data_IF_854311535143
#
_entry.id   IF_854311535143
#
_cell.length_a   1.000
_cell.length_b   1.000
_cell.length_c   1.000
_cell.angle_alpha   90.00
_cell.angle_beta   90.00
_cell.angle_gamma   90.00
#
_symmetry.space_group_name_H-M   'P 1'
#
loop_
_entity.id
_entity.type
_entity.pdbx_description
1 polymer ?
#
# COMPACT_ATOMS: atom_id res chain seq x y z
N UNK A 1 3.71 -13.49 -9.16
CA UNK A 1 2.24 -14.10 -9.11
C UNK A 1 1.18 -14.45 -9.85
N UNK A 2 1.55 -15.06 -11.10
CA UNK A 2 0.84 -15.52 -11.84
C UNK A 2 -0.07 -16.54 -12.54
N UNK A 3 -0.65 -17.40 -11.29
CA UNK A 3 -1.03 -19.02 -11.34
C UNK A 3 -2.42 -18.45 -10.21
N UNK A 4 -3.39 -17.64 -10.10
CA UNK A 4 -4.98 -17.54 -9.42
C UNK A 4 -5.95 -16.77 -10.37
N UNK A 5 -6.69 -18.09 -10.38
CA UNK A 5 -7.89 -17.74 -11.12
C UNK A 5 -8.76 -16.78 -10.31
N UNK A 6 -9.42 -15.87 -10.80
CA UNK A 6 -10.36 -15.13 -10.47
C UNK A 6 -9.37 -13.50 -10.01
N UNK A 7 -8.19 -13.13 -9.76
CA UNK A 7 -7.44 -11.73 -9.83
C UNK A 7 -8.02 -10.88 -10.19
N UNK A 8 -8.65 -10.42 -11.42
CA UNK A 8 -9.94 -10.05 -11.78
C UNK A 8 -11.02 -9.50 -10.92
N UNK A 9 -11.52 -10.08 -10.04
CA UNK A 9 -12.74 -10.22 -9.38
C UNK A 9 -11.97 -10.45 -7.73
N UNK A 10 -11.70 -8.79 -7.50
CA UNK A 10 -11.94 -8.02 -6.53
C UNK A 10 -10.73 -8.62 -5.37
N UNK A 11 -9.37 -8.45 -5.55
CA UNK A 11 -8.24 -7.87 -4.86
C UNK A 11 -8.73 -7.37 -3.50
N UNK A 12 -9.55 -6.57 -3.35
CA UNK A 12 -10.75 -6.30 -2.57
C UNK A 12 -10.83 -7.37 -1.23
N UNK A 13 -11.61 -8.44 -0.95
CA UNK A 13 -11.50 -9.59 -0.07
C UNK A 13 -10.40 -9.89 0.49
N UNK A 14 -9.70 -9.94 -0.51
CA UNK A 14 -7.91 -10.12 0.08
C UNK A 14 -7.20 -9.36 0.82
N UNK A 15 -7.47 -8.07 0.71
CA UNK A 15 -6.59 -6.92 1.44
C UNK A 15 -6.13 -7.01 2.49
N UNK A 16 -6.84 -7.54 3.70
CA UNK A 16 -6.41 -7.47 5.24
C UNK A 16 -5.45 -8.58 5.42
N UNK A 17 -5.23 -9.59 4.46
CA UNK A 17 -3.95 -10.46 4.35
C UNK A 17 -2.86 -9.98 3.81
N UNK A 18 -2.98 -9.00 2.76
CA UNK A 18 -1.71 -8.48 2.27
C UNK A 18 -0.56 -7.85 2.92
N UNK A 19 -0.91 -7.44 4.20
CA UNK A 19 0.57 -6.71 4.94
C UNK A 19 0.76 -7.89 5.59
N UNK A 20 0.71 -9.04 6.04
CA UNK A 20 0.87 -10.36 6.38
C UNK A 20 1.59 -10.41 5.13
N UNK A 21 1.37 -10.93 4.20
CA UNK A 21 1.90 -11.73 3.18
C UNK A 21 2.96 -10.77 2.61
N UNK A 22 2.96 -9.61 2.74
CA UNK A 22 4.33 -8.48 2.17
C UNK A 22 5.38 -9.03 3.39
N UNK A 23 5.24 -8.89 4.53
CA UNK A 23 5.88 -8.95 5.81
C UNK A 23 6.94 -9.57 5.87
N UNK A 24 5.96 -11.34 5.64
CA UNK A 24 6.43 -12.48 5.35
C UNK A 24 7.82 -12.92 4.29
N UNK A 25 8.09 -11.84 3.28
CA UNK A 25 9.04 -11.91 2.58
C UNK A 25 10.50 -11.73 3.31
N UNK A 26 11.16 -12.46 3.72
CA UNK A 26 13.01 -12.55 3.39
C UNK A 26 13.23 -12.13 2.67
N UNK A 27 13.99 -11.04 2.94
CA UNK A 27 15.08 -10.10 2.42
C UNK A 27 16.21 -10.09 2.70
N UNK A 28 16.61 -10.11 3.94
CA UNK A 28 17.08 -10.33 4.92
C UNK A 28 18.76 -10.47 4.55
N UNK A 29 19.25 -10.93 3.01
CA UNK A 29 20.41 -11.38 2.28
C UNK A 29 20.40 -10.14 1.46
N UNK A 30 19.93 -9.15 1.35
CA UNK A 30 20.77 -8.16 0.08
C UNK A 30 20.34 -6.98 1.25
N UNK A 31 21.43 -6.15 0.65
CA UNK A 31 21.81 -5.00 1.05
C UNK A 31 20.37 -4.06 0.47
N UNK A 32 20.87 -3.51 -0.69
CA UNK A 32 19.51 -3.08 -1.50
C UNK A 32 18.02 -3.68 -1.86
N UNK A 33 16.96 -2.95 -1.62
CA UNK A 33 15.84 -3.50 -1.80
C UNK A 33 15.04 -2.72 -2.94
N UNK A 34 14.80 -2.87 -4.04
CA UNK A 34 13.43 -2.06 -4.71
C UNK A 34 12.32 -2.60 -4.65
N UNK A 35 11.29 -1.57 -4.57
CA UNK A 35 10.37 -2.10 -4.45
C UNK A 35 9.19 -1.71 -5.56
N UNK A 36 8.36 -1.85 -6.75
CA UNK A 36 7.46 -1.66 -7.16
C UNK A 36 6.32 -1.19 -6.71
N UNK A 37 5.61 -0.57 -6.19
CA UNK A 37 4.26 -0.32 -5.14
C UNK A 37 3.13 0.43 -5.87
N UNK A 38 2.20 -0.28 -5.76
CA UNK A 38 1.02 0.49 -6.19
C UNK A 38 -0.61 0.37 -4.66
N UNK A 39 0.12 -0.60 -3.77
CA UNK A 39 -0.57 -0.66 -2.61
C UNK A 39 0.28 -0.80 -1.77
N UNK A 40 0.74 -2.58 -1.61
CA UNK A 40 1.48 -3.17 -0.44
C UNK A 40 2.76 -3.45 -0.28
N UNK A 41 3.15 -3.55 -1.89
CA UNK A 41 4.96 -3.94 -2.09
C UNK A 41 6.28 -3.01 -0.72
N UNK A 42 5.65 -1.78 -0.91
CA UNK A 42 6.23 -1.13 0.23
C UNK A 42 6.66 -1.17 1.41
N UNK A 43 5.44 -2.52 1.77
CA UNK A 43 5.13 -2.58 3.22
C UNK A 43 6.55 -3.81 4.21
N UNK A 44 7.15 -4.61 2.83
CA UNK A 44 8.50 -5.17 3.25
C UNK A 44 9.17 -4.88 4.07
N UNK A 45 10.13 -5.94 5.17
CA UNK A 45 10.71 -5.78 6.52
C UNK A 45 11.48 -5.50 6.31
N UNK A 46 12.22 -4.50 6.31
CA UNK A 46 13.79 -4.20 6.38
C UNK A 46 14.75 -4.05 7.49
N UNK A 47 16.07 -3.88 7.64
CA UNK A 47 16.97 -3.99 8.69
C UNK A 47 17.72 -2.89 8.85
N UNK A 48 18.29 -2.30 9.39
CA UNK A 48 18.78 -0.76 9.88
C UNK A 48 19.79 -0.50 8.29
N UNK A 49 20.61 -1.21 8.34
CA UNK A 49 21.87 -1.94 7.53
C UNK A 49 21.04 -1.63 5.96
N UNK A 50 19.65 -1.76 5.79
CA UNK A 50 19.55 -2.01 4.47
C UNK A 50 18.74 -0.90 3.80
N UNK A 51 19.45 -0.66 2.78
CA UNK A 51 18.71 0.29 1.92
C UNK A 51 17.60 0.33 1.21
N UNK A 52 15.93 0.77 1.20
CA UNK A 52 14.95 0.63 0.69
C UNK A 52 14.61 1.62 -0.35
N UNK A 53 14.28 1.53 -1.60
CA UNK A 53 13.97 2.13 -2.32
C UNK A 53 12.60 1.88 -2.99
N UNK A 54 11.83 2.61 -3.06
CA UNK A 54 10.11 2.37 -3.29
C UNK A 54 9.73 3.35 -4.51
N UNK A 55 9.37 2.80 -5.76
CA UNK A 55 9.34 3.08 -7.23
C UNK A 55 7.49 3.48 -6.54
N UNK A 56 6.77 4.26 -6.01
CA UNK A 56 5.56 4.71 -5.59
C UNK A 56 4.38 4.72 -7.08
N UNK A 57 4.19 4.45 -7.17
CA UNK A 57 3.17 4.74 -8.30
C UNK A 57 1.80 5.27 -7.93
N UNK A 58 1.24 4.64 -7.02
CA UNK A 58 0.34 5.48 -6.17
C UNK A 58 -0.17 4.98 -4.66
N UNK A 59 -0.11 5.69 -4.04
CA UNK A 59 -0.71 5.63 -2.64
C UNK A 59 -1.61 4.42 -2.52
N UNK A 60 -2.23 3.79 -1.58
CA UNK A 60 -3.22 2.59 -1.55
C UNK A 60 -4.36 3.29 -1.54
N UNK A 61 -5.08 3.45 -2.57
CA UNK A 61 -6.72 4.21 -3.32
C UNK A 61 -7.12 3.37 -2.57
N UNK A 62 -7.17 2.34 -2.48
CA UNK A 62 -8.46 1.26 -1.60
C UNK A 62 -8.40 1.98 -0.02
N UNK A 63 -7.99 1.96 0.52
CA UNK A 63 -8.25 2.55 1.86
C UNK A 63 -8.16 4.01 2.17
N UNK A 64 -7.26 4.63 1.34
CA UNK A 64 -7.44 6.20 1.58
C UNK A 64 -8.83 6.58 0.50
N UNK A 65 -8.68 6.07 -0.22
CA UNK A 65 -10.29 7.18 -0.96
C UNK A 65 -11.05 6.42 -1.27
N UNK A 66 -11.79 5.07 -1.20
CA UNK A 66 -12.58 3.80 -1.57
C UNK A 66 -13.49 4.19 -0.05
N UNK A 67 -12.78 4.13 1.13
CA UNK A 67 -13.54 4.20 2.23
C UNK A 67 -15.30 5.05 1.81
N UNK A 68 -15.48 6.59 1.19
CA UNK A 68 -16.36 7.18 1.58
C UNK A 68 -17.53 6.31 0.07
N UNK A 69 -16.59 5.83 -1.34
CA UNK A 69 -17.47 5.36 -2.20
C UNK A 69 -17.71 3.94 -2.17
N UNK A 70 -17.32 3.21 -0.90
CA UNK A 70 -17.69 1.66 -0.58
C UNK A 70 -18.86 1.85 0.59
N UNK A 71 -18.85 2.69 1.17
CA UNK A 71 -19.52 2.78 1.70
C UNK A 71 -21.12 3.23 1.44
N UNK A 72 -21.11 3.78 0.77
CA UNK A 72 -22.04 4.94 -0.17
C UNK A 72 -22.81 3.85 -1.13
N UNK A 73 -22.20 3.17 -1.77
CA UNK A 73 -22.14 2.25 -2.91
C UNK A 73 -22.73 1.09 -2.89
N UNK A 74 -22.46 0.34 -1.51
CA UNK A 74 -22.88 -1.28 -1.60
C UNK A 74 -23.93 -1.43 0.05
N UNK A 75 -24.81 -2.22 -0.42
CA UNK A 75 -25.39 -2.76 0.70
C UNK A 75 -25.03 -3.23 2.09
N UNK A 76 -23.43 -3.53 1.58
CA UNK A 76 -22.56 -4.02 2.68
C UNK A 76 -22.35 -3.04 3.88
N UNK A 77 -22.55 -1.92 3.05
CA UNK A 77 -21.95 -0.67 4.11
C UNK A 77 -23.12 -0.22 5.11
N UNK A 78 -23.88 -0.58 5.40
CA UNK A 78 -24.75 -0.73 6.47
C UNK A 78 -24.77 -1.80 7.47
N UNK A 79 -24.92 -1.46 9.25
CA UNK A 79 -25.11 -2.85 9.76
C UNK A 79 -23.64 -3.29 10.06
N UNK A 80 -23.62 -4.25 10.97
CA UNK A 80 -22.02 -5.21 11.56
C UNK A 80 -21.05 -5.49 10.30
N UNK A 81 -21.48 -5.70 9.63
CA UNK A 81 -20.52 -6.07 8.37
C UNK A 81 -20.13 -4.74 7.90
N UNK A 82 -20.80 -3.43 7.76
CA UNK A 82 -20.20 -2.60 7.42
C UNK A 82 -18.90 -1.88 8.84
N UNK A 83 -19.90 -2.00 10.06
CA UNK A 83 -18.59 -1.25 10.80
C UNK A 83 -17.42 -2.57 10.81
N UNK A 84 -17.23 -3.84 10.42
CA UNK A 84 -16.08 -4.02 10.19
C UNK A 84 -15.30 -4.20 9.11
N UNK A 85 -15.87 -3.64 7.92
CA UNK A 85 -15.54 -3.25 6.81
C UNK A 85 -14.53 -2.14 7.51
N UNK A 86 -15.00 -0.86 7.97
CA UNK A 86 -14.64 0.28 8.27
C UNK A 86 -13.26 0.44 9.01
N UNK A 87 -13.50 -0.73 10.13
CA UNK A 87 -12.11 -1.22 10.93
C UNK A 87 -10.97 -1.77 10.21
N UNK A 88 -10.92 -2.50 9.30
CA UNK A 88 -10.36 -3.09 8.47
C UNK A 88 -9.78 -2.16 7.72
N UNK A 89 -10.41 -1.33 6.99
CA UNK A 89 -9.93 0.00 6.06
C UNK A 89 -9.03 0.94 7.01
N UNK A 90 -9.56 0.57 8.50
CA UNK A 90 -8.84 1.93 9.12
C UNK A 90 -7.71 1.14 9.71
N UNK A 91 -7.44 0.18 9.98
CA UNK A 91 -6.25 -0.76 10.16
C UNK A 91 -5.14 -1.00 8.83
N UNK A 92 -5.33 -1.29 8.03
CA UNK A 92 -4.90 -0.70 6.67
C UNK A 92 -4.44 0.60 6.34
N UNK A 93 -5.16 1.36 7.06
CA UNK A 93 -4.35 2.91 6.64
C UNK A 93 -3.51 3.59 7.68
N UNK A 94 -3.33 2.58 8.67
CA UNK A 94 -2.39 2.72 9.96
C UNK A 94 -1.13 2.15 9.27
N UNK A 95 -1.56 0.75 8.91
CA UNK A 95 -0.09 -0.53 8.51
C UNK A 95 0.13 0.55 6.98
N UNK A 96 -0.25 0.99 6.19
CA UNK A 96 0.39 1.71 5.43
C UNK A 96 0.72 2.94 5.56
N UNK A 97 0.61 3.79 6.87
CA UNK A 97 1.46 4.65 7.26
C UNK A 97 2.39 4.61 7.87
N UNK A 98 2.54 3.54 8.62
CA UNK A 98 3.45 3.01 9.37
C UNK A 98 5.13 2.41 8.68
N UNK A 99 4.80 1.46 7.91
CA UNK A 99 5.08 0.49 6.64
C UNK A 99 5.91 1.74 5.70
N UNK A 100 5.14 2.96 5.59
CA UNK A 100 5.92 4.03 4.79
C UNK A 100 7.33 4.87 5.21
N UNK A 101 7.10 4.12 6.78
CA UNK A 101 8.32 5.08 7.38
C UNK A 101 9.59 4.20 7.06
N UNK A 102 9.42 2.71 6.87
CA UNK A 102 10.54 1.93 6.76
C UNK A 102 11.30 1.90 5.33
N UNK A 103 10.73 2.73 4.51
CA UNK A 103 11.48 3.30 3.30
C UNK A 103 12.08 4.23 3.44
N UNK A 104 13.31 4.23 2.65
CA UNK A 104 14.12 5.66 2.74
C UNK A 104 14.12 6.51 1.81
N UNK A 105 13.43 5.89 0.41
CA UNK A 105 13.78 6.94 -0.55
C UNK A 105 12.24 6.46 -1.38
N UNK A 106 11.55 7.41 -1.53
CA UNK A 106 10.67 7.56 -2.61
C UNK A 106 10.93 8.08 -3.50
N UNK A 107 10.39 7.63 -4.46
CA UNK A 107 10.09 7.65 -6.34
C UNK A 107 8.81 7.50 -6.52
N UNK A 108 8.18 8.98 -7.49
CA UNK A 108 7.02 8.85 -8.06
C UNK A 108 7.01 9.33 -9.28
N UNK A 109 5.83 8.49 -9.78
CA UNK A 109 6.00 8.63 -11.50
C UNK A 109 5.49 9.92 -11.73
N UNK A 110 4.79 10.60 -11.08
CA UNK A 110 4.73 12.19 -11.50
C UNK A 110 4.54 13.07 -10.52
N UNK A 111 4.29 14.25 -10.76
CA UNK A 111 4.07 15.31 -9.17
C UNK A 111 3.18 15.41 -8.88
N UNK A 112 2.04 14.72 -9.65
CA UNK A 112 0.75 14.47 -8.58
C UNK A 112 0.50 13.40 -7.75
N UNK A 113 1.30 12.11 -7.78
CA UNK A 113 2.05 11.10 -7.25
C UNK A 113 2.43 11.29 -5.68
N UNK A 114 3.94 12.45 -6.50
CA UNK A 114 4.64 12.78 -5.16
C UNK A 114 3.93 13.92 -4.05
N UNK A 115 3.00 14.47 -4.68
CA UNK A 115 2.15 15.69 -3.54
C UNK A 115 1.15 14.26 -2.62
N UNK A 116 0.87 13.13 -3.45
CA UNK A 116 -0.20 11.88 -2.49
C UNK A 116 0.84 11.38 -1.97
N UNK A 117 1.68 11.32 -2.01
CA UNK A 117 2.79 10.42 -1.23
C UNK A 117 2.82 11.48 0.30
N UNK A 118 3.22 12.55 -0.09
CA UNK A 118 3.24 14.18 0.65
C UNK A 118 2.03 13.63 1.99
N UNK A 119 0.90 13.79 0.87
CA UNK A 119 -0.31 14.10 1.76
C UNK A 119 -1.09 12.58 3.13
N UNK A 120 -0.10 11.51 2.53
CA UNK A 120 -0.71 10.49 2.99
C UNK A 120 0.70 9.78 4.00
N UNK A 121 1.54 10.16 3.85
CA UNK A 121 2.88 9.40 4.39
C UNK A 121 3.62 10.74 4.89
N UNK A 122 3.48 11.77 4.62
CA UNK A 122 4.20 12.69 5.28
C UNK A 122 5.88 12.68 4.88
N UNK A 123 6.36 12.15 3.61
CA UNK A 123 7.75 11.85 2.88
C UNK A 123 7.87 12.18 1.82
N UNK A 124 8.61 12.95 1.61
CA UNK A 124 9.15 13.48 0.21
C UNK A 124 9.67 12.32 -0.83
N UNK A 125 9.36 12.62 -1.76
CA UNK A 125 9.13 11.80 -3.00
C UNK A 125 10.10 12.65 -4.68
N UNK A 126 11.20 11.76 -5.43
CA UNK A 126 11.80 12.29 -6.31
C UNK A 126 10.82 12.27 -7.24
N UNK A 127 10.86 12.88 -8.18
CA UNK A 127 9.46 12.11 -9.67
C UNK A 127 10.68 11.64 -10.73
N UNK A 128 10.19 10.50 -11.01
CA UNK A 128 11.04 9.93 -11.73
C UNK A 128 10.45 9.35 -13.42
N UNK A 129 9.77 10.19 -14.32
CA UNK A 129 9.22 9.62 -15.49
C UNK A 129 9.01 8.70 -15.86
N UNK A 130 8.72 7.75 -16.23
CA UNK A 130 8.38 6.39 -17.29
C UNK A 130 8.66 6.83 -18.46
N UNK A 131 9.70 5.72 -19.18
CA UNK A 131 9.93 5.94 -20.65
C UNK A 131 8.93 5.46 -21.41
#
# INVERSE_FOLDING_TARGET
>A
MQHFPRAEQGVQKYLPLLPLAIEQLDLGQYDVILSSSHAVAKGVLTAPHQVHICYCHTPMRYAWDLTFDYLNNSRMGRGLPGILTRYLLHQLRQWDVISANRVDYFLANSQHTARRIWRCYRRSADVVYPP
#
